data_IF_501920632548
#
_entry.id   IF_501920632548
#
_cell.length_a   1.000
_cell.length_b   1.000
_cell.length_c   1.000
_cell.angle_alpha   90.00
_cell.angle_beta   90.00
_cell.angle_gamma   90.00
#
_symmetry.space_group_name_H-M   'P 1'
#
loop_
_entity.id
_entity.type
_entity.pdbx_description
1 polymer ?
#
# COMPACT_ATOMS: atom_id res chain seq x y z
N UNK A 1 1.44 -7.89 13.93
CA UNK A 1 1.22 -8.89 13.70
C UNK A 1 -0.48 -9.14 13.76
N UNK A 2 -0.96 -9.38 13.17
CA UNK A 2 -2.67 -9.70 12.95
C UNK A 2 -3.38 -10.99 13.39
N UNK A 3 -4.02 -10.86 14.63
CA UNK A 3 -4.66 -11.86 15.10
C UNK A 3 -5.92 -12.56 14.39
N UNK A 4 -5.67 -13.11 13.60
CA UNK A 4 -6.74 -13.79 12.66
C UNK A 4 -7.25 -14.98 13.26
N UNK A 5 -8.43 -15.04 12.90
CA UNK A 5 -9.49 -15.78 13.74
C UNK A 5 -10.34 -16.70 12.41
N UNK A 6 -9.65 -17.13 11.25
CA UNK A 6 -10.22 -17.37 10.18
C UNK A 6 -10.92 -18.75 10.62
N UNK A 7 -12.24 -19.24 9.74
CA UNK A 7 -13.23 -20.17 10.32
C UNK A 7 -13.42 -20.93 8.23
N UNK A 8 -13.28 -22.01 8.24
CA UNK A 8 -13.60 -23.03 6.69
C UNK A 8 -14.37 -23.70 6.78
N UNK A 9 -14.86 -23.67 5.74
CA UNK A 9 -16.43 -23.95 5.16
C UNK A 9 -15.57 -24.54 3.80
N UNK A 10 -15.98 -25.58 3.68
CA UNK A 10 -16.47 -26.54 2.44
C UNK A 10 -18.15 -26.39 1.64
N UNK A 11 -17.80 -25.30 0.56
CA UNK A 11 -19.05 -25.17 -0.57
C UNK A 11 -19.63 -26.93 -0.97
N UNK A 12 -21.03 -26.59 -1.86
CA UNK A 12 -21.16 -27.60 -2.75
C UNK A 12 -20.41 -28.15 -3.63
N UNK A 13 -19.70 -27.44 -4.20
CA UNK A 13 -18.58 -28.32 -5.04
C UNK A 13 -17.80 -28.70 -4.93
N UNK A 14 -17.26 -28.69 -3.50
CA UNK A 14 -16.34 -29.21 -2.86
C UNK A 14 -15.08 -27.99 -2.44
N UNK A 15 -15.06 -26.66 -2.51
CA UNK A 15 -14.23 -25.82 -3.10
C UNK A 15 -14.24 -25.30 -0.82
N UNK A 16 -12.92 -24.86 -0.78
CA UNK A 16 -12.46 -24.95 0.46
C UNK A 16 -12.09 -23.29 0.71
N UNK A 17 -13.38 -22.60 1.54
CA UNK A 17 -13.88 -21.11 2.03
C UNK A 17 -13.45 -20.76 3.33
N UNK A 18 -12.88 -19.44 2.96
CA UNK A 18 -12.14 -18.85 4.82
C UNK A 18 -13.27 -17.98 4.65
N UNK A 19 -13.57 -17.97 6.21
CA UNK A 19 -14.51 -16.60 6.10
C UNK A 19 -13.78 -16.25 7.42
N UNK A 20 -13.81 -14.75 7.00
CA UNK A 20 -13.06 -14.02 8.57
C UNK A 20 -13.72 -12.96 9.32
N UNK A 21 -14.31 -12.12 10.25
CA UNK A 21 -14.79 -11.05 10.05
C UNK A 21 -14.63 -9.90 9.37
N UNK A 22 -15.48 -8.91 9.38
CA UNK A 22 -15.09 -7.59 8.86
C UNK A 22 -14.06 -6.98 9.35
N UNK A 23 -13.84 -6.74 10.67
CA UNK A 23 -12.82 -5.77 10.90
C UNK A 23 -11.42 -6.39 11.11
N UNK A 24 -11.44 -7.56 10.88
CA UNK A 24 -9.67 -8.93 10.62
C UNK A 24 -9.80 -8.70 9.32
N UNK A 25 -10.10 -8.45 7.99
CA UNK A 25 -10.66 -8.47 6.59
C UNK A 25 -9.72 -6.90 6.79
N UNK A 26 -10.54 -5.86 6.61
CA UNK A 26 -10.15 -5.10 7.14
C UNK A 26 -8.95 -4.64 7.33
N UNK A 27 -8.65 -5.08 8.65
CA UNK A 27 -7.02 -4.74 9.08
C UNK A 27 -6.17 -5.60 7.83
N UNK A 28 -6.44 -6.63 7.96
CA UNK A 28 -5.76 -7.82 6.92
C UNK A 28 -5.45 -6.53 5.55
N UNK A 29 -6.38 -5.87 4.88
CA UNK A 29 -5.78 -5.04 3.96
C UNK A 29 -5.04 -3.81 4.19
N UNK A 30 -5.31 -3.52 5.25
CA UNK A 30 -4.59 -2.44 5.51
C UNK A 30 -3.10 -2.28 5.72
N UNK A 31 -2.51 -3.35 6.10
CA UNK A 31 -1.40 -4.15 6.51
C UNK A 31 -1.02 -4.42 5.02
N UNK A 32 -1.56 -4.82 4.30
CA UNK A 32 -0.94 -5.29 3.04
C UNK A 32 -0.66 -4.09 2.14
N UNK A 33 -0.86 -3.12 2.15
CA UNK A 33 -1.20 -1.79 1.56
C UNK A 33 0.07 -0.77 2.40
N UNK A 34 0.32 -1.00 3.50
CA UNK A 34 1.21 -0.32 4.24
C UNK A 34 2.26 -1.03 3.93
N UNK A 35 2.65 -1.97 3.76
CA UNK A 35 3.27 -3.54 2.81
C UNK A 35 4.18 -2.84 1.67
N UNK A 36 2.93 -2.62 1.11
CA UNK A 36 3.28 -2.13 -0.73
C UNK A 36 3.55 -0.70 -0.86
N UNK A 37 3.24 0.05 0.44
CA UNK A 37 3.55 1.25 0.58
C UNK A 37 5.36 1.20 0.83
N UNK A 38 5.43 0.23 1.38
CA UNK A 38 7.32 0.45 1.46
C UNK A 38 8.30 -0.04 0.66
N UNK A 39 7.47 -1.05 -0.36
CA UNK A 39 7.87 -1.60 -1.35
C UNK A 39 8.02 -0.25 -2.09
N UNK A 40 7.29 0.53 -2.56
CA UNK A 40 6.93 1.40 -3.10
C UNK A 40 7.95 2.40 -3.21
N UNK A 41 8.43 2.98 -1.84
CA UNK A 41 9.11 3.54 -1.20
C UNK A 41 10.80 3.56 -1.58
N UNK A 42 10.87 2.20 -1.34
CA UNK A 42 11.99 1.38 -1.37
C UNK A 42 12.72 1.42 -2.77
N UNK A 43 11.48 0.97 -3.61
CA UNK A 43 11.90 0.71 -4.85
C UNK A 43 12.86 2.24 -5.77
N UNK A 44 11.69 3.52 -5.80
CA UNK A 44 11.68 4.76 -5.50
C UNK A 44 12.87 5.31 -5.53
N UNK A 45 13.51 4.74 -4.00
CA UNK A 45 14.57 5.24 -3.25
C UNK A 45 15.85 4.73 -3.78
N UNK A 46 15.72 3.25 -4.25
CA UNK A 46 16.77 2.64 -4.87
C UNK A 46 17.25 3.53 -6.21
N UNK A 47 16.25 3.94 -7.05
CA UNK A 47 16.56 4.99 -8.12
C UNK A 47 16.98 6.44 -7.99
N UNK A 48 16.47 7.04 -7.05
CA UNK A 48 16.92 8.27 -6.19
C UNK A 48 18.15 8.64 -6.38
N UNK A 49 18.49 9.61 -7.71
CA UNK A 49 20.38 9.99 -7.12
C UNK A 49 20.75 11.02 -6.12
N UNK A 50 19.36 11.53 -5.01
CA UNK A 50 19.82 12.11 -4.41
C UNK A 50 19.78 13.36 -4.10
N UNK A 51 19.40 13.89 -5.69
CA UNK A 51 19.31 15.51 -6.06
C UNK A 51 18.00 15.65 -5.52
N UNK A 52 18.15 17.11 -4.61
CA UNK A 52 17.07 17.81 -4.29
C UNK A 52 17.12 19.14 -4.74
N UNK A 53 15.78 19.63 -5.19
CA UNK A 53 15.02 20.99 -5.49
C UNK A 53 14.74 21.75 -4.22
N UNK A 54 15.36 23.01 -4.15
CA UNK A 54 14.71 23.91 -2.77
C UNK A 54 13.46 24.29 -3.22
N UNK A 55 12.60 24.60 -2.64
CA UNK A 55 11.36 24.99 -2.63
C UNK A 55 10.65 26.14 -3.30
N UNK A 56 11.90 26.75 -2.90
CA UNK A 56 11.69 28.59 -3.97
C UNK A 56 12.02 27.95 -5.57
N UNK A 57 12.88 27.06 -5.70
CA UNK A 57 13.16 26.56 -7.35
C UNK A 57 11.99 25.91 -7.78
N UNK A 58 11.33 24.88 -7.15
CA UNK A 58 10.21 24.29 -7.27
C UNK A 58 8.62 25.27 -7.51
N UNK A 59 8.46 26.14 -6.81
CA UNK A 59 7.76 27.19 -7.00
C UNK A 59 7.73 27.74 -7.60
N UNK A 60 9.21 28.41 -8.47
CA UNK A 60 9.23 28.68 -9.77
C UNK A 60 8.96 28.27 -11.08
N UNK A 61 9.46 26.99 -11.00
CA UNK A 61 9.10 26.11 -12.20
C UNK A 61 7.74 25.84 -11.95
N UNK A 62 6.91 25.54 -11.30
CA UNK A 62 6.06 24.88 -11.15
C UNK A 62 4.58 26.85 -12.32
N UNK A 63 5.21 27.24 -11.59
CA UNK A 63 4.59 28.94 -12.07
C UNK A 63 4.84 28.84 -13.45
N UNK A 64 6.05 28.43 -13.90
CA UNK A 64 6.37 28.83 -15.75
C UNK A 64 5.79 27.95 -16.04
N UNK A 65 5.47 26.70 -15.59
CA UNK A 65 4.67 25.45 -16.61
C UNK A 65 3.01 25.64 -16.54
N UNK A 66 2.75 26.77 -15.54
CA UNK A 66 0.71 26.49 -16.04
C UNK A 66 0.68 28.10 -16.56
N UNK A 67 1.72 29.11 -16.60
CA UNK A 67 1.51 30.03 -17.72
C UNK A 67 1.32 30.41 -19.42
#
# INVERSE_FOLDING_TARGET
MIALNPQYITDTAGNRLVVLRDAEFEKLLQELEELEDIRLYDEVKKSDNGTRTSLEEYIVKRKLNHA
#
